data_IF_372468835762
#
_entry.id   IF_372468835762
#
_cell.length_a   1.000
_cell.length_b   1.000
_cell.length_c   1.000
_cell.angle_alpha   90.00
_cell.angle_beta   90.00
_cell.angle_gamma   90.00
#
_symmetry.space_group_name_H-M   'P 1'
#
loop_
_entity.id
_entity.type
_entity.pdbx_description
1 polymer ?
#
# COMPACT_ATOMS: atom_id res chain seq x y z
N UNK A 1 20.74 0.81 -2.49
CA UNK A 1 19.84 0.88 -2.29
C UNK A 1 19.51 -1.02 -1.71
N UNK A 2 18.90 -1.61 -1.13
CA UNK A 2 18.74 -3.00 -0.68
C UNK A 2 17.18 -3.28 -1.30
N UNK A 3 16.79 -3.91 -1.95
CA UNK A 3 15.47 -4.90 -2.70
C UNK A 3 14.90 -5.56 -2.25
N UNK A 4 13.66 -4.79 -1.75
CA UNK A 4 12.72 -6.14 -1.30
C UNK A 4 12.74 -7.39 -1.33
N UNK A 5 12.88 -8.35 -1.12
CA UNK A 5 12.85 -9.84 -1.66
C UNK A 5 12.17 -11.15 -0.59
N UNK A 6 10.81 -11.44 -1.01
CA UNK A 6 9.85 -12.21 -0.15
C UNK A 6 9.01 -11.49 0.30
N UNK A 7 8.11 -11.91 1.74
CA UNK A 7 6.90 -11.32 2.32
C UNK A 7 7.29 -9.71 2.86
N UNK A 8 6.33 -8.74 2.86
CA UNK A 8 6.46 -8.05 3.33
C UNK A 8 5.21 -7.48 4.52
N UNK A 9 4.73 -6.84 5.50
CA UNK A 9 3.45 -6.67 5.83
C UNK A 9 3.40 -4.92 6.31
N UNK A 10 1.89 -5.19 5.89
CA UNK A 10 2.07 -3.70 6.39
C UNK A 10 1.01 -3.36 7.73
N UNK A 11 0.86 -3.11 8.99
CA UNK A 11 -0.32 -3.17 10.04
C UNK A 11 -0.23 -1.99 10.29
N UNK A 12 -1.82 -1.79 10.24
CA UNK A 12 -2.22 -0.29 11.33
C UNK A 12 -2.14 -0.41 12.67
N UNK A 13 -1.92 0.60 13.27
CA UNK A 13 -2.05 0.76 14.72
C UNK A 13 -3.23 2.25 14.60
N UNK A 14 -4.78 0.94 15.20
CA UNK A 14 -5.61 2.43 15.45
C UNK A 14 -6.44 1.56 16.74
N UNK A 15 -6.98 2.67 16.99
CA UNK A 15 -8.31 2.25 18.34
C UNK A 15 -9.40 1.71 17.81
N UNK A 16 -9.86 2.39 16.95
CA UNK A 16 -11.09 1.48 15.91
C UNK A 16 -11.07 0.31 15.44
N UNK A 17 -12.13 -0.87 15.35
CA UNK A 17 -11.42 -1.70 14.87
C UNK A 17 -11.65 -1.79 13.18
N UNK A 18 -12.51 -0.87 12.41
CA UNK A 18 -12.46 -0.15 11.66
C UNK A 18 -10.85 0.34 10.86
N UNK A 19 -10.49 0.82 11.49
CA UNK A 19 -8.77 1.25 11.44
C UNK A 19 -7.98 -0.12 11.28
N UNK A 20 -8.44 -0.92 11.83
CA UNK A 20 -7.50 -2.00 12.11
C UNK A 20 -7.29 -2.95 11.07
N UNK A 21 -6.35 -2.96 10.12
CA UNK A 21 -6.18 -4.55 9.01
C UNK A 21 -4.36 -4.25 9.15
N UNK A 22 -4.15 -6.05 8.70
CA UNK A 22 -2.94 -6.50 8.42
C UNK A 22 -2.91 -6.63 6.64
N UNK A 23 -2.17 -6.61 5.99
CA UNK A 23 -2.18 -6.56 4.51
C UNK A 23 -0.50 -7.50 4.18
N UNK A 24 -0.43 -8.42 3.37
CA UNK A 24 0.67 -8.72 3.15
C UNK A 24 1.24 -8.51 1.81
N UNK A 25 2.14 -7.98 1.16
CA UNK A 25 2.86 -8.12 0.26
C UNK A 25 3.90 -9.03 -0.10
N UNK A 26 4.22 -9.72 -1.13
CA UNK A 26 5.44 -10.45 -2.11
C UNK A 26 5.93 -10.01 -3.19
N UNK A 27 7.03 -9.73 -2.81
CA UNK A 27 7.99 -8.84 -3.35
C UNK A 27 8.97 -10.56 -4.17
N UNK A 28 9.27 -9.82 -5.18
CA UNK A 28 10.71 -10.84 -6.02
C UNK A 28 11.88 -9.51 -6.53
N UNK A 29 12.84 -9.50 -6.12
CA UNK A 29 13.84 -8.37 -6.96
C UNK A 29 13.35 -7.25 -6.69
N UNK A 30 12.41 -6.63 -5.59
CA UNK A 30 12.23 -5.22 -6.02
C UNK A 30 10.58 -4.82 -6.67
N UNK A 31 10.26 -6.13 -7.09
CA UNK A 31 9.19 -6.26 -8.06
C UNK A 31 7.68 -6.98 -7.10
N UNK A 32 6.64 -6.28 -6.88
CA UNK A 32 5.41 -6.80 -6.08
C UNK A 32 5.05 -8.16 -7.23
N UNK A 33 4.98 -9.33 -6.57
CA UNK A 33 4.51 -10.23 -7.63
C UNK A 33 2.72 -10.56 -7.23
N UNK A 34 2.28 -10.52 -6.74
CA UNK A 34 0.84 -10.79 -6.76
C UNK A 34 0.02 -9.65 -5.84
N UNK A 35 0.24 -8.54 -6.22
CA UNK A 35 -0.68 -7.14 -5.99
C UNK A 35 -0.26 -6.57 -7.03
N UNK A 36 -1.34 -5.48 -7.48
CA UNK A 36 -1.13 -4.41 -9.08
C UNK A 36 -1.27 -2.77 -7.92
N UNK A 37 -1.47 -3.13 -6.55
CA UNK A 37 -1.30 -1.97 -5.61
C UNK A 37 0.34 -2.70 -4.73
N UNK A 38 1.61 -1.60 -5.15
CA UNK A 38 2.54 -1.74 -4.31
C UNK A 38 2.81 -1.26 -2.91
N UNK A 39 3.77 -1.42 -2.33
CA UNK A 39 3.47 -1.15 -0.52
C UNK A 39 3.90 0.49 -0.78
N UNK A 40 4.11 1.27 -0.88
CA UNK A 40 4.28 2.45 -1.40
C UNK A 40 3.16 3.34 -1.45
N UNK A 41 2.18 2.42 -2.62
CA UNK A 41 1.05 2.77 -2.70
C UNK A 41 0.17 2.76 -1.24
N UNK A 42 0.14 1.95 -1.20
CA UNK A 42 -0.23 1.60 0.16
C UNK A 42 -0.40 2.52 1.96
N UNK A 43 1.16 2.69 1.51
CA UNK A 43 1.60 3.88 3.38
C UNK A 43 0.90 5.26 2.29
N UNK A 44 0.70 5.56 1.18
CA UNK A 44 0.23 6.90 0.51
C UNK A 44 -1.01 6.77 0.92
N UNK A 45 -1.74 5.99 0.73
CA UNK A 45 -3.21 5.70 0.95
C UNK A 45 -3.69 6.28 2.38
N UNK A 46 -2.83 5.15 3.25
CA UNK A 46 -2.54 5.57 5.13
C UNK A 46 -2.22 6.93 5.09
N UNK A 47 -0.70 7.28 4.98
CA UNK A 47 -0.40 8.87 4.86
C UNK A 47 -1.69 9.90 4.89
N UNK A 48 -2.16 9.71 3.60
CA UNK A 48 -2.98 10.80 3.24
C UNK A 48 -4.93 10.83 4.02
N UNK A 49 -4.93 9.29 4.56
CA UNK A 49 -5.88 8.99 5.16
C UNK A 49 -5.72 9.56 6.89
N UNK A 50 -4.44 9.78 7.45
CA UNK A 50 -4.36 9.75 8.74
C UNK A 50 -3.98 8.76 9.63
N UNK A 51 -3.79 7.57 8.99
CA UNK A 51 -3.67 6.38 9.38
C UNK A 51 -2.38 6.16 9.66
N UNK A 52 -1.95 5.81 11.06
CA UNK A 52 -0.89 5.37 11.81
C UNK A 52 -0.40 3.24 11.45
N UNK A 53 1.06 3.23 10.85
CA UNK A 53 1.48 2.30 10.07
C UNK A 53 2.36 1.71 10.83
N UNK A 54 2.90 0.36 10.89
CA UNK A 54 3.99 -0.35 10.80
C UNK A 54 4.46 -0.99 9.34
N UNK A 55 5.77 -1.15 8.94
CA UNK A 55 5.92 -2.03 7.70
C UNK A 55 6.99 -3.32 8.25
N UNK A 56 6.50 -4.46 8.17
CA UNK A 56 7.63 -5.78 8.63
C UNK A 56 8.44 -6.11 7.49
N UNK A 57 9.47 -6.63 7.28
CA UNK A 57 9.78 -7.07 6.34
C UNK A 57 11.35 -7.74 7.17
N UNK A 58 11.93 -9.19 7.09
CA UNK A 58 12.03 -10.06 7.56
C UNK A 58 12.27 -9.89 8.93
N UNK A 59 11.02 -9.94 9.76
CA UNK A 59 11.20 -9.26 11.11
C UNK A 59 11.92 -7.90 11.80
N UNK A 60 12.30 -7.07 10.72
CA UNK A 60 12.58 -5.87 11.17
C UNK A 60 11.62 -4.75 10.51
N UNK A 61 11.50 -3.36 11.71
CA UNK A 61 10.71 -2.80 11.44
C UNK A 61 11.53 -1.90 10.26
N UNK A 62 11.14 -1.57 8.66
CA UNK A 62 11.31 -1.14 7.56
C UNK A 62 10.11 0.41 7.51
N UNK A 63 9.71 0.61 7.78
CA UNK A 63 8.81 1.96 7.68
C UNK A 63 7.60 1.78 8.00
N UNK A 64 6.71 2.65 7.42
CA UNK A 64 5.35 2.76 8.29
C UNK A 64 4.52 4.44 7.74
N UNK A 65 3.71 4.66 8.84
CA UNK A 65 3.30 6.06 8.28
C UNK A 65 2.88 6.68 10.05
N UNK A 66 3.37 7.89 10.03
CA UNK A 66 3.36 8.24 11.20
C UNK A 66 3.04 10.37 11.09
N UNK A 67 2.23 10.55 12.21
CA UNK A 67 2.33 11.54 12.50
C UNK A 67 3.83 12.62 12.85
N UNK A 68 4.39 13.74 11.94
CA UNK A 68 5.21 14.36 12.68
C UNK A 68 5.04 15.33 13.11
N UNK A 69 5.16 16.11 14.57
CA UNK A 69 4.96 17.11 15.21
C UNK A 69 5.74 18.03 14.79
N UNK A 70 7.09 18.06 14.44
CA UNK A 70 7.68 19.01 14.08
C UNK A 70 7.72 19.56 12.91
N UNK A 71 7.47 18.82 12.31
CA UNK A 71 7.18 19.29 10.55
C UNK A 71 5.14 19.84 10.79
N UNK A 72 4.66 19.44 11.45
CA UNK A 72 2.98 18.97 11.28
C UNK A 72 2.35 18.22 10.18
N UNK A 73 2.74 17.36 9.81
CA UNK A 73 2.34 16.86 8.60
C UNK A 73 2.40 14.97 8.70
N UNK A 74 1.55 14.37 7.87
CA UNK A 74 1.91 12.99 8.13
C UNK A 74 2.93 12.42 7.00
N UNK A 75 3.80 11.55 7.59
CA UNK A 75 4.83 11.08 6.94
C UNK A 75 4.54 9.50 6.59
N UNK A 76 5.21 9.24 5.17
CA UNK A 76 5.33 8.01 5.36
C UNK A 76 7.06 7.19 4.93
N UNK A 77 7.37 6.20 5.17
CA UNK A 77 8.76 6.09 5.45
C UNK A 77 8.49 4.58 4.59
N UNK A 78 9.62 4.01 3.89
CA UNK A 78 9.74 2.59 3.40
C UNK A 78 11.38 2.59 2.65
N UNK A 79 11.74 1.54 3.57
CA UNK A 79 13.81 1.35 3.71
C UNK A 79 14.16 2.24 3.67
N UNK A 80 13.73 3.31 4.81
CA UNK A 80 14.59 4.68 4.80
C UNK A 80 14.06 5.80 3.68
N UNK A 81 13.52 5.63 3.32
CA UNK A 81 12.94 7.01 1.99
C UNK A 81 11.75 7.55 3.10
N UNK A 82 11.73 8.33 3.18
CA UNK A 82 10.50 9.30 3.73
C UNK A 82 10.03 10.22 2.66
N UNK A 83 8.59 10.11 2.81
CA UNK A 83 7.81 11.53 1.86
C UNK A 83 6.84 11.83 2.89
N UNK A 84 6.34 13.15 2.33
CA UNK A 84 5.38 14.04 3.21
C UNK A 84 4.53 14.82 1.86
N UNK A 85 4.62 14.30 0.68
CA UNK A 85 3.64 15.11 -0.36
C UNK A 85 4.10 14.17 -1.26
N UNK A 86 3.59 13.11 -1.66
CA UNK A 86 3.25 12.58 -2.94
C UNK A 86 2.19 13.04 -4.14
N UNK A 87 2.98 13.56 -5.18
CA UNK A 87 1.82 13.75 -6.50
C UNK A 87 0.19 13.43 -6.20
N UNK A 88 -0.80 13.58 -5.82
CA UNK A 88 -1.99 13.27 -5.75
C UNK A 88 -2.23 12.60 -7.13
N UNK A 89 -2.60 13.08 -8.58
CA UNK A 89 -2.72 12.43 -9.49
C UNK A 89 -1.74 11.18 -9.10
N UNK A 90 -0.56 10.89 -9.18
CA UNK A 90 -0.60 9.33 -9.26
C UNK A 90 -1.72 8.45 -8.67
N UNK A 91 -1.74 8.55 -7.29
CA UNK A 91 -2.45 8.25 -6.06
C UNK A 91 -3.97 7.77 -7.40
N UNK A 92 -4.72 9.04 -7.72
CA UNK A 92 -6.17 9.18 -8.25
C UNK A 92 -5.97 8.10 -9.47
N UNK A 93 -4.69 8.09 -10.90
CA UNK A 93 -4.05 7.44 -11.70
C UNK A 93 -4.58 5.58 -11.23
N UNK A 94 -3.61 5.61 -10.21
CA UNK A 94 -4.08 3.99 -9.24
C UNK A 94 -5.15 3.99 -8.82
N UNK A 95 -5.70 4.56 -8.13
CA UNK A 95 -7.36 4.64 -7.53
C UNK A 95 -8.28 3.91 -8.96
N UNK A 96 -7.88 5.17 -10.37
CA UNK A 96 -8.98 4.40 -11.27
C UNK A 96 -8.27 3.38 -11.58
N UNK A 97 -7.30 2.96 -11.79
CA UNK A 97 -6.60 1.69 -12.66
C UNK A 97 -7.65 0.84 -11.76
N UNK A 98 -7.41 0.69 -10.60
CA UNK A 98 -8.08 -0.21 -9.56
C UNK A 98 -9.68 -0.77 -9.84
N UNK A 99 -10.81 0.74 -10.23
CA UNK A 99 -11.81 0.13 -10.36
C UNK A 99 -11.97 -0.26 -11.81
N UNK A 100 -11.22 0.15 -13.06
CA UNK A 100 -11.24 -0.40 -14.12
C UNK A 100 -11.14 -2.18 -14.18
N UNK A 101 -10.01 -2.34 -13.31
CA UNK A 101 -9.04 -3.37 -13.00
C UNK A 101 -10.81 -4.65 -12.57
N UNK A 102 -11.21 -3.98 -11.40
CA UNK A 102 -12.25 -4.43 -10.74
C UNK A 102 -13.74 -4.62 -11.76
N UNK A 103 -13.71 -3.89 -13.08
CA UNK A 103 -15.17 -3.53 -13.66
C UNK A 103 -14.06 -5.04 -14.84
N UNK A 104 -13.36 -5.63 -15.59
CA UNK A 104 -12.54 -5.83 -16.31
C UNK A 104 -12.84 -7.39 -15.96
N UNK A 105 -12.31 -7.73 -14.12
CA UNK A 105 -12.31 -9.18 -13.98
C UNK A 105 -14.15 -9.67 -13.60
N UNK A 106 -15.01 -9.13 -13.25
CA UNK A 106 -16.16 -9.30 -13.05
C UNK A 106 -16.86 -9.12 -14.54
N UNK A 107 -16.21 -8.41 -16.04
CA UNK A 107 -16.92 -9.20 -17.69
C UNK A 107 -16.45 -10.35 -17.54
N UNK A 108 -15.61 -10.73 -17.24
CA UNK A 108 -15.02 -12.54 -17.40
C UNK A 108 -15.80 -13.19 -17.06
N UNK A 109 -16.30 -13.19 -16.14
CA UNK A 109 -17.09 -13.84 -15.43
C UNK A 109 -18.54 -14.39 -16.27
N UNK A 110 -19.24 -13.54 -16.98
CA UNK A 110 -20.36 -13.67 -17.53
C UNK A 110 -20.44 -14.22 -18.93
N UNK A 111 -19.60 -14.50 -19.28
CA UNK A 111 -19.67 -15.28 -21.02
C UNK A 111 -20.30 -16.85 -20.51
N UNK A 112 -21.42 -16.75 -20.98
CA UNK A 112 -22.69 -18.34 -20.89
C UNK A 112 -21.39 -18.79 -21.29
N UNK A 113 -21.19 -20.77 -21.09
CA UNK A 113 -20.48 -21.40 -22.75
C UNK A 113 -21.84 -21.32 -23.44
N UNK A 114 -21.16 -20.97 -24.38
CA UNK A 114 -21.94 -21.36 -26.10
C UNK A 114 -21.71 -22.77 -26.47
N UNK A 115 -23.14 -23.34 -26.56
CA UNK A 115 -23.74 -24.62 -27.02
C UNK A 115 -24.44 -24.39 -28.40
#
# INVERSE_FOLDING_TARGET
MEKLHGKVVIETLGTSEDEIFTKEYEYEDGVCVHSHDTIDIRLEICRENEIQTVVWYKEQNVGGTWYDPTQKTWVAELLGFEWNGYDVDVIEELRAKKQQAARTNHAECWSPPSR
#
